data_IF_160394875548
#
_entry.id   IF_160394875548
#
_cell.length_a   1.000
_cell.length_b   1.000
_cell.length_c   1.000
_cell.angle_alpha   90.00
_cell.angle_beta   90.00
_cell.angle_gamma   90.00
#
_symmetry.space_group_name_H-M   'P 1'
#
loop_
_entity.id
_entity.type
_entity.pdbx_description
1 polymer ?
#
# COMPACT_ATOMS: atom_id res chain seq x y z
N UNK A 1 -25.85 34.22 20.70
CA UNK A 1 -25.24 32.41 20.73
C UNK A 1 -26.83 32.25 20.43
N UNK A 2 -28.02 32.88 20.63
CA UNK A 2 -29.54 32.90 20.28
C UNK A 2 -30.42 32.06 19.07
N UNK A 3 -29.16 32.96 17.95
CA UNK A 3 -29.54 32.26 16.57
C UNK A 3 -28.91 30.93 16.09
N UNK A 4 -28.10 30.63 16.86
CA UNK A 4 -27.64 28.71 16.69
C UNK A 4 -28.67 28.33 17.68
N UNK A 5 -29.41 28.41 18.53
CA UNK A 5 -30.11 27.59 19.34
C UNK A 5 -31.81 27.75 18.58
N UNK A 6 -31.98 28.77 18.24
CA UNK A 6 -33.22 29.13 17.47
C UNK A 6 -33.34 27.88 16.17
N UNK A 7 -31.89 27.67 15.42
CA UNK A 7 -31.66 26.94 14.44
C UNK A 7 -32.16 25.91 14.56
N UNK A 8 -31.01 25.49 15.58
CA UNK A 8 -31.41 23.70 16.36
C UNK A 8 -32.94 23.12 16.70
N UNK A 9 -33.41 24.33 17.21
CA UNK A 9 -35.07 24.21 17.63
C UNK A 9 -35.83 23.97 16.63
N UNK A 10 -35.70 24.76 15.72
CA UNK A 10 -36.23 24.53 14.18
C UNK A 10 -36.06 22.99 13.38
N UNK A 11 -34.83 22.56 13.83
CA UNK A 11 -34.15 21.18 12.93
C UNK A 11 -34.54 19.66 13.98
N UNK A 12 -35.23 20.27 15.50
CA UNK A 12 -35.50 18.97 16.23
C UNK A 12 -36.87 18.35 15.70
N UNK A 13 -36.99 17.58 15.84
CA UNK A 13 -38.41 16.73 15.49
C UNK A 13 -39.58 16.65 16.80
N UNK A 14 -40.17 17.40 16.57
CA UNK A 14 -41.05 17.20 17.86
C UNK A 14 -41.12 16.37 18.83
N UNK A 15 -40.46 15.97 20.37
CA UNK A 15 -40.76 14.93 20.69
C UNK A 15 -38.64 13.90 21.14
N UNK A 16 -38.49 14.57 20.16
CA UNK A 16 -36.93 14.03 20.21
C UNK A 16 -36.05 14.77 21.36
N UNK A 17 -34.65 14.30 21.41
CA UNK A 17 -33.81 15.33 22.21
C UNK A 17 -33.01 16.85 21.76
N UNK A 18 -32.78 17.64 22.67
CA UNK A 18 -32.67 18.77 21.47
C UNK A 18 -31.08 18.60 20.91
N UNK A 19 -30.25 17.80 21.57
CA UNK A 19 -28.80 17.32 20.67
C UNK A 19 -29.29 16.74 19.34
N UNK A 20 -30.43 16.46 19.22
CA UNK A 20 -30.54 15.59 17.77
C UNK A 20 -30.64 16.66 16.34
N UNK A 21 -31.14 18.16 16.58
CA UNK A 21 -31.29 19.32 15.78
C UNK A 21 -29.33 19.79 15.36
N UNK A 22 -29.28 19.82 16.63
CA UNK A 22 -27.20 19.91 16.40
C UNK A 22 -26.70 18.87 15.79
N UNK A 23 -27.10 17.51 15.76
CA UNK A 23 -26.34 16.43 14.83
C UNK A 23 -26.85 16.61 13.11
N UNK A 24 -28.19 17.07 13.26
CA UNK A 24 -28.52 17.33 11.74
C UNK A 24 -28.26 18.26 11.21
N UNK A 25 -28.21 19.66 12.29
CA UNK A 25 -27.00 20.56 11.25
C UNK A 25 -25.53 20.21 10.84
N UNK A 26 -25.01 19.57 12.03
CA UNK A 26 -23.70 19.30 11.56
C UNK A 26 -23.48 18.24 10.21
N UNK A 27 -24.34 17.38 10.46
CA UNK A 27 -24.53 16.19 9.04
C UNK A 27 -24.80 16.86 7.56
N UNK A 28 -25.77 17.89 8.21
CA UNK A 28 -26.18 18.98 7.13
C UNK A 28 -25.20 19.95 6.47
N UNK A 29 -24.35 19.94 7.35
CA UNK A 29 -23.14 21.27 7.12
C UNK A 29 -21.89 20.11 6.58
N UNK A 30 -21.66 19.29 6.94
CA UNK A 30 -21.07 18.24 6.37
C UNK A 30 -20.91 17.71 5.06
N UNK A 31 -22.67 16.96 4.66
CA UNK A 31 -22.57 16.81 3.50
C UNK A 31 -22.87 18.54 2.48
N UNK A 32 -22.73 19.49 2.61
CA UNK A 32 -22.60 20.82 1.91
C UNK A 32 -21.35 20.79 2.01
N UNK A 33 -20.58 20.71 2.91
CA UNK A 33 -19.07 20.77 2.75
C UNK A 33 -18.19 19.81 1.69
N UNK A 34 -19.26 18.66 1.69
CA UNK A 34 -18.39 17.26 0.85
C UNK A 34 -19.35 17.86 -0.51
N UNK A 35 -20.56 18.29 -0.73
CA UNK A 35 -20.84 18.97 -2.26
C UNK A 35 -19.62 19.90 -2.67
N UNK A 36 -19.63 21.50 -1.82
CA UNK A 36 -18.86 21.80 -2.16
C UNK A 36 -17.05 21.45 -2.51
N UNK A 37 -16.73 20.12 -1.56
CA UNK A 37 -15.30 19.64 -2.29
C UNK A 37 -15.34 18.49 -2.99
N UNK A 38 -16.48 17.79 -3.41
CA UNK A 38 -16.75 17.05 -4.44
C UNK A 38 -16.09 17.46 -5.62
N UNK A 39 -16.36 19.00 -6.47
CA UNK A 39 -15.51 18.73 -7.64
C UNK A 39 -13.96 18.88 -7.43
N UNK A 40 -13.20 19.02 -5.93
CA UNK A 40 -12.25 19.48 -5.81
C UNK A 40 -11.36 17.77 -5.34
N UNK A 41 -12.22 16.84 -5.05
CA UNK A 41 -11.88 15.95 -4.98
C UNK A 41 -11.62 14.82 -6.24
N UNK A 42 -12.80 15.01 -7.34
CA UNK A 42 -12.42 14.72 -7.98
C UNK A 42 -11.62 15.19 -8.84
N UNK A 43 -11.53 16.20 -8.98
CA UNK A 43 -9.98 17.44 -9.92
C UNK A 43 -8.79 16.56 -9.24
N UNK A 44 -8.85 16.78 -7.95
CA UNK A 44 -7.31 16.00 -7.14
C UNK A 44 -6.97 14.72 -7.28
N UNK A 45 -7.77 13.80 -6.94
CA UNK A 45 -7.34 12.30 -6.69
C UNK A 45 -7.36 11.82 -8.57
N UNK A 46 -7.82 12.09 -9.36
CA UNK A 46 -7.54 11.68 -11.02
C UNK A 46 -6.00 12.53 -11.54
N UNK A 47 -6.13 14.06 -11.41
CA UNK A 47 -5.27 14.56 -11.58
C UNK A 47 -3.70 13.91 -10.79
N UNK A 48 -3.83 13.53 -9.67
CA UNK A 48 -3.01 12.68 -9.12
C UNK A 48 -2.54 11.49 -9.49
N UNK A 49 -3.62 10.49 -9.43
CA UNK A 49 -3.42 8.87 -9.99
C UNK A 49 -3.15 9.05 -11.77
N UNK A 50 -3.44 10.05 -12.58
CA UNK A 50 -3.04 10.00 -14.13
C UNK A 50 -1.24 10.51 -13.92
N UNK A 51 -0.99 11.54 -12.95
CA UNK A 51 0.63 11.59 -12.66
C UNK A 51 1.71 10.15 -12.13
N UNK A 52 0.48 9.74 -11.56
CA UNK A 52 1.23 8.08 -10.89
C UNK A 52 1.04 7.37 -12.11
N UNK A 53 0.14 6.86 -13.11
CA UNK A 53 0.27 6.23 -14.20
C UNK A 53 1.53 6.98 -14.84
N UNK A 54 1.36 7.77 -15.37
CA UNK A 54 3.12 8.13 -16.20
C UNK A 54 3.86 7.81 -15.79
N UNK A 55 4.05 7.58 -14.10
CA UNK A 55 5.69 7.89 -13.24
C UNK A 55 5.86 6.26 -13.31
N UNK A 56 4.46 5.48 -13.39
CA UNK A 56 5.00 3.65 -13.48
C UNK A 56 4.81 3.63 -14.44
N UNK A 57 4.52 4.05 -15.65
CA UNK A 57 5.09 3.61 -17.01
C UNK A 57 6.53 4.30 -17.17
N UNK A 58 7.23 5.64 -17.05
CA UNK A 58 8.03 5.07 -16.95
C UNK A 58 9.32 4.62 -15.97
N UNK A 59 9.18 4.15 -15.27
CA UNK A 59 9.60 3.26 -13.88
C UNK A 59 9.81 1.64 -14.47
N UNK A 60 8.54 1.67 -15.59
CA UNK A 60 8.60 -0.03 -15.95
C UNK A 60 9.27 -0.25 -17.51
N UNK A 61 9.20 1.32 -17.91
CA UNK A 61 10.33 1.26 -18.93
C UNK A 61 11.92 1.22 -18.50
N UNK A 62 11.90 2.00 -17.84
CA UNK A 62 13.16 1.96 -17.34
C UNK A 62 13.65 0.18 -16.91
N UNK A 63 12.99 -0.23 -15.56
CA UNK A 63 12.89 -1.72 -15.15
C UNK A 63 13.18 -2.99 -16.28
N UNK A 64 12.54 -2.54 -17.41
CA UNK A 64 12.26 -3.14 -18.61
C UNK A 64 13.74 -3.00 -19.84
N UNK A 65 14.74 -1.76 -19.75
CA UNK A 65 15.80 -1.45 -20.13
C UNK A 65 17.58 -2.06 -19.56
N UNK A 66 16.59 -2.00 -18.22
CA UNK A 66 17.89 -2.43 -16.86
C UNK A 66 17.43 -4.19 -17.63
N UNK A 67 16.43 -4.80 -17.37
CA UNK A 67 16.54 -6.43 -17.52
C UNK A 67 17.06 -6.81 -18.73
N UNK A 68 17.00 -6.13 -20.12
CA UNK A 68 17.43 -5.72 -21.15
C UNK A 68 18.68 -6.45 -21.10
N UNK A 69 19.68 -5.02 -20.44
CA UNK A 69 20.91 -4.86 -20.39
C UNK A 69 21.33 -6.07 -19.41
N UNK A 70 20.58 -6.46 -18.60
CA UNK A 70 21.66 -7.51 -17.46
C UNK A 70 21.00 -8.67 -18.15
N UNK A 71 20.15 -8.65 -19.19
CA UNK A 71 19.55 -10.20 -19.57
C UNK A 71 20.59 -10.46 -21.00
N UNK A 72 21.22 -9.88 -21.53
CA UNK A 72 22.37 -10.00 -22.51
C UNK A 72 23.17 -10.45 -21.38
N UNK A 73 23.50 -11.88 -21.79
CA UNK A 73 24.50 -12.77 -20.87
C UNK A 73 25.69 -11.94 -22.07
N UNK A 74 26.21 -10.91 -21.90
CA UNK A 74 27.82 -10.74 -22.24
C UNK A 74 28.85 -11.44 -20.78
N UNK A 75 28.87 -12.96 -21.55
CA UNK A 75 29.90 -13.64 -20.86
C UNK A 75 31.10 -12.71 -21.49
N UNK A 76 31.97 -11.88 -20.77
CA UNK A 76 33.21 -11.07 -21.49
C UNK A 76 34.09 -12.48 -21.94
N UNK A 77 34.45 -12.16 -23.00
CA UNK A 77 35.97 -12.36 -23.01
C UNK A 77 36.73 -12.23 -21.67
N UNK A 78 37.29 -12.52 -20.83
CA UNK A 78 37.96 -11.66 -20.03
C UNK A 78 38.86 -10.98 -20.73
N UNK A 79 38.86 -9.43 -20.14
CA UNK A 79 40.06 -8.80 -20.84
C UNK A 79 41.55 -8.90 -20.35
N UNK A 80 42.27 -9.09 -20.86
CA UNK A 80 43.79 -8.87 -20.38
C UNK A 80 43.64 -7.57 -18.89
N UNK A 81 43.97 -8.34 -17.86
CA UNK A 81 43.90 -7.82 -16.66
C UNK A 81 45.27 -6.95 -16.88
N UNK A 82 45.46 -5.58 -17.53
CA UNK A 82 46.21 -5.29 -17.49
C UNK A 82 46.82 -4.06 -16.10
N UNK A 83 47.85 -3.77 -15.70
CA UNK A 83 48.20 -3.47 -13.83
C UNK A 83 46.99 -2.39 -13.61
N UNK A 84 46.08 -2.92 -12.46
CA UNK A 84 46.15 -1.96 -11.20
C UNK A 84 44.67 -2.03 -10.54
N UNK A 85 44.23 -3.43 -10.33
CA UNK A 85 43.31 -4.25 -9.14
C UNK A 85 44.16 -4.79 -7.66
N UNK A 86 43.55 -3.98 -7.03
CA UNK A 86 44.16 -4.15 -5.46
C UNK A 86 43.01 -4.73 -5.01
N UNK A 87 43.02 -6.33 -5.21
CA UNK A 87 42.38 -7.47 -4.45
C UNK A 87 42.02 -7.64 -2.74
N UNK A 88 41.02 -7.06 -2.59
CA UNK A 88 40.97 -7.06 -1.24
C UNK A 88 41.02 -8.53 -0.64
N UNK A 89 41.21 -8.67 0.57
CA UNK A 89 41.60 -9.95 0.83
C UNK A 89 40.73 -10.96 1.56
N UNK A 90 40.28 -11.77 0.55
CA UNK A 90 39.97 -13.04 0.69
C UNK A 90 38.92 -13.21 1.72
N UNK A 91 38.49 -13.10 3.20
CA UNK A 91 38.62 -13.36 4.10
C UNK A 91 36.77 -13.53 4.49
N UNK A 92 36.09 -12.76 3.26
CA UNK A 92 34.59 -13.28 3.18
C UNK A 92 34.21 -13.83 2.23
N UNK A 93 35.07 -14.74 1.28
CA UNK A 93 34.24 -14.92 0.51
C UNK A 93 33.91 -16.85 0.84
N UNK A 94 33.75 -16.76 1.77
CA UNK A 94 33.46 -18.47 2.05
C UNK A 94 32.16 -18.62 2.82
N UNK A 95 30.76 -18.45 2.11
CA UNK A 95 29.96 -19.40 2.22
C UNK A 95 28.35 -19.08 1.30
N UNK A 96 28.79 -18.68 -0.09
CA UNK A 96 27.50 -19.12 -0.82
C UNK A 96 26.94 -20.05 -1.73
N UNK A 97 28.10 -21.37 -2.26
CA UNK A 97 27.93 -22.25 -3.38
C UNK A 97 27.93 -23.36 -2.98
N UNK A 98 27.09 -23.58 -2.05
CA UNK A 98 26.93 -24.96 -1.29
C UNK A 98 25.37 -25.85 -1.24
N UNK A 99 24.35 -24.79 -1.63
CA UNK A 99 23.10 -25.33 -1.64
C UNK A 99 22.31 -25.34 -3.41
N UNK A 100 22.87 -25.05 -4.37
CA UNK A 100 22.13 -25.45 -5.63
C UNK A 100 21.45 -26.89 -5.77
N UNK A 101 20.73 -27.56 -4.67
CA UNK A 101 20.31 -28.38 -5.14
C UNK A 101 18.80 -28.07 -6.00
N UNK A 102 18.53 -29.20 -7.90
CA UNK A 102 17.23 -29.01 -8.13
C UNK A 102 16.09 -28.69 -7.52
N UNK A 103 15.73 -27.14 -7.63
CA UNK A 103 14.40 -27.03 -7.04
C UNK A 103 13.21 -27.72 -8.14
N UNK A 104 12.95 -29.10 -7.80
CA UNK A 104 11.39 -29.46 -8.74
C UNK A 104 10.37 -28.34 -7.92
N UNK A 105 9.93 -27.29 -8.95
CA UNK A 105 9.11 -26.68 -8.43
C UNK A 105 7.92 -27.68 -8.45
N UNK A 106 6.96 -27.79 -7.33
CA UNK A 106 5.69 -27.91 -8.10
C UNK A 106 4.68 -27.32 -8.55
N UNK A 107 3.55 -27.70 -9.23
CA UNK A 107 2.75 -27.37 -9.93
C UNK A 107 2.16 -26.26 -9.32
N UNK A 108 1.79 -24.67 -10.26
CA UNK A 108 1.04 -23.63 -9.21
C UNK A 108 -0.54 -23.86 -8.93
N UNK A 109 -1.08 -23.65 -7.73
CA UNK A 109 -2.39 -24.26 -7.60
C UNK A 109 -3.16 -23.23 -7.69
N UNK A 110 -4.25 -23.97 -8.23
CA UNK A 110 -5.34 -22.69 -8.89
C UNK A 110 -5.91 -21.73 -8.10
N UNK A 111 -6.19 -20.64 -8.45
CA UNK A 111 -6.26 -19.37 -7.43
C UNK A 111 -7.87 -19.67 -6.60
N UNK A 112 -7.26 -19.82 -5.15
CA UNK A 112 -8.54 -19.57 -4.05
C UNK A 112 -10.08 -18.97 -4.72
N UNK A 113 -10.87 -19.81 -4.69
CA UNK A 113 -12.03 -19.33 -4.61
C UNK A 113 -12.31 -18.47 -3.29
N UNK A 114 -12.20 -17.31 -3.18
CA UNK A 114 -12.97 -17.00 -2.01
C UNK A 114 -14.55 -16.72 -2.50
N UNK A 115 -15.04 -16.97 -0.60
CA UNK A 115 -16.61 -17.04 -1.08
C UNK A 115 -16.92 -16.03 -1.43
N UNK A 116 -18.17 -15.10 -1.81
CA UNK A 116 -18.96 -13.77 -1.63
C UNK A 116 -18.99 -13.40 -0.47
N UNK A 117 -18.35 -12.32 -0.42
CA UNK A 117 -18.52 -11.51 0.37
C UNK A 117 -19.47 -10.90 1.17
N UNK A 118 -21.19 -11.57 0.56
CA UNK A 118 -22.19 -11.30 1.46
C UNK A 118 -22.90 -11.87 2.59
N UNK A 119 -21.77 -13.17 2.33
CA UNK A 119 -21.73 -14.22 3.79
C UNK A 119 -20.82 -13.83 4.83
N UNK A 120 -19.58 -13.23 4.47
CA UNK A 120 -18.51 -12.94 5.68
C UNK A 120 -18.89 -11.62 6.55
N UNK A 121 -20.23 -11.14 6.51
CA UNK A 121 -20.96 -9.56 7.73
C UNK A 121 -21.31 -10.85 8.89
N UNK A 122 -21.24 -11.74 9.07
CA UNK A 122 -22.08 -12.30 10.21
C UNK A 122 -21.40 -13.61 10.94
N UNK A 123 -19.95 -13.43 10.40
CA UNK A 123 -19.08 -14.13 11.52
C UNK A 123 -18.15 -13.53 12.44
N UNK A 124 -18.23 -14.10 13.94
CA UNK A 124 -17.43 -13.14 15.04
C UNK A 124 -16.16 -13.49 14.64
N UNK A 125 -15.39 -12.37 14.33
CA UNK A 125 -13.33 -12.85 14.57
C UNK A 125 -13.18 -13.48 15.63
N UNK A 126 -12.27 -14.70 15.16
CA UNK A 126 -11.58 -14.98 15.94
C UNK A 126 -10.02 -14.81 15.22
N UNK A 127 -9.28 -13.68 15.30
CA UNK A 127 -7.76 -13.28 14.75
C UNK A 127 -7.09 -13.36 15.58
N UNK A 128 -6.09 -14.22 16.45
CA UNK A 128 -5.73 -14.08 17.42
C UNK A 128 -4.10 -13.53 16.62
N UNK A 129 -4.11 -12.16 16.36
CA UNK A 129 -2.63 -12.07 15.88
C UNK A 129 -1.39 -12.32 17.27
N UNK A 130 -0.01 -13.11 16.33
CA UNK A 130 0.49 -13.42 17.61
C UNK A 130 1.47 -12.22 17.75
N UNK A 131 1.62 -11.81 19.08
CA UNK A 131 2.40 -10.92 19.51
C UNK A 131 3.68 -11.20 19.68
N UNK A 132 4.71 -10.60 18.64
CA UNK A 132 6.18 -10.69 18.22
C UNK A 132 7.11 -10.10 18.61
N UNK A 133 6.78 -10.36 20.50
CA UNK A 133 8.34 -10.03 21.23
C UNK A 133 9.53 -10.09 21.05
N UNK A 134 9.97 -8.90 20.28
CA UNK A 134 11.72 -9.21 20.22
C UNK A 134 12.62 -9.15 21.63
N UNK A 135 13.02 -9.70 21.80
CA UNK A 135 14.42 -9.49 22.96
C UNK A 135 15.34 -8.54 22.97
N UNK A 136 15.17 -7.28 23.49
CA UNK A 136 16.07 -6.09 23.74
C UNK A 136 17.42 -6.57 24.42
N UNK A 137 18.30 -6.76 23.43
CA UNK A 137 19.92 -6.89 24.08
C UNK A 137 19.90 -5.98 25.27
N UNK A 138 20.38 -6.18 26.61
CA UNK A 138 20.83 -5.53 27.72
C UNK A 138 22.10 -5.53 27.56
N UNK A 139 22.69 -4.15 27.30
CA UNK A 139 24.48 -3.69 27.61
C UNK A 139 24.95 -4.65 28.77
#
# INVERSE_FOLDING_TARGET
MENVRGLTNSLTIPGMPEWTGLLILVVGLLCAAAFLLMPFSVFGVKARLEAIEVQLDEIQAEIRSLALRLSEPELPPRPPITEDYIEPPASYAVSSSRDQAPRIVPPVPPPPIFPDSRVARQAPSPRAEPRLDWPRHRN
#
